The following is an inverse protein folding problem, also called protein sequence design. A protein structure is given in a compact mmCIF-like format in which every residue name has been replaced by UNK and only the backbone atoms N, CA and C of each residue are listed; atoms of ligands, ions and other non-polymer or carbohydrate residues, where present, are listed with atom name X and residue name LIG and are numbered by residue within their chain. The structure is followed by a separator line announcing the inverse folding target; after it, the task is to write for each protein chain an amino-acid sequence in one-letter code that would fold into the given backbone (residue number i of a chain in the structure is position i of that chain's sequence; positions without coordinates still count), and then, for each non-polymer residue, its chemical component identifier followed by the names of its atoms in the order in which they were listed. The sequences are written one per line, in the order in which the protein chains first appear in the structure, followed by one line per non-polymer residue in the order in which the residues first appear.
data_IF_567236554386
#
_entry.id   IF_567236554386
#
_cell.length_a   1.000
_cell.length_b   1.000
_cell.length_c   1.000
_cell.angle_alpha   90.00
_cell.angle_beta   90.00
_cell.angle_gamma   90.00
#
_symmetry.space_group_name_H-M   'P 1'
#
loop_
_entity.id
_entity.type
_entity.pdbx_description
1 polymer ?
#
# COMPACT_ATOMS: atom_id res chain seq x y z
N UNK A 1 -11.98 -8.47 11.50
CA UNK A 1 -11.25 -8.54 10.27
C UNK A 1 -11.88 -6.85 9.90
N UNK A 2 -10.91 -5.96 9.00
CA UNK A 2 -11.11 -4.96 8.91
C UNK A 2 -11.50 -4.62 7.14
N UNK A 3 -11.81 -3.48 6.93
CA UNK A 3 -12.99 -3.71 5.76
C UNK A 3 -11.63 -2.99 4.81
N UNK A 4 -11.21 -3.65 3.70
CA UNK A 4 -9.97 -2.78 2.71
C UNK A 4 -9.28 -3.91 1.99
N UNK A 5 -7.84 -3.64 1.50
CA UNK A 5 -7.42 -4.66 1.26
C UNK A 5 -6.10 -4.97 2.01
N UNK A 6 -5.61 -5.96 1.85
CA UNK A 6 -4.99 -6.88 2.65
C UNK A 6 -4.25 -8.53 2.46
N UNK A 7 -2.87 -7.83 1.83
CA UNK A 7 -2.11 -8.45 1.25
C UNK A 7 -0.93 -8.99 1.68
N UNK A 8 -0.25 -9.77 1.82
CA UNK A 8 0.67 -10.64 2.26
C UNK A 8 1.93 -10.98 1.11
N UNK A 9 2.46 -10.33 0.43
CA UNK A 9 2.78 -10.52 -1.17
C UNK A 9 4.96 -11.63 -0.86
N UNK A 10 4.85 -12.19 -1.56
CA UNK A 10 5.69 -13.41 -1.60
C UNK A 10 7.10 -12.47 -2.21
N UNK A 11 7.94 -11.82 -1.78
CA UNK A 11 8.91 -10.55 -2.18
C UNK A 11 10.17 -11.17 -1.55
N UNK A 12 10.33 -10.91 -2.62
CA UNK A 12 12.39 -11.66 -2.14
C UNK A 12 13.16 -11.04 -1.32
N UNK A 13 13.72 -11.62 -0.88
CA UNK A 13 13.83 -11.23 1.23
C UNK A 13 15.33 -10.08 0.43
N UNK A 14 15.46 -9.04 1.02
CA UNK A 14 16.35 -7.84 0.67
C UNK A 14 15.98 -7.31 -0.24
N UNK A 15 15.19 -7.68 -1.37
CA UNK A 15 14.93 -6.89 -2.39
C UNK A 15 14.71 -5.49 -2.34
N UNK A 16 14.75 -4.64 -3.27
CA UNK A 16 13.80 -3.28 -2.83
C UNK A 16 12.73 -3.52 -4.29
N UNK A 17 11.97 -2.68 -3.96
CA UNK A 17 10.29 -2.71 -4.09
C UNK A 17 9.82 -1.30 -4.45
N UNK A 18 8.71 -0.97 -5.16
CA UNK A 18 8.09 -0.18 -5.19
C UNK A 18 6.55 -0.52 -5.35
N UNK A 19 5.59 -0.41 -4.17
CA UNK A 19 4.05 -0.04 -4.07
C UNK A 19 3.74 1.03 -4.86
N UNK A 20 2.36 1.04 -5.89
CA UNK A 20 1.68 1.53 -6.36
C UNK A 20 0.77 2.15 -5.73
N UNK A 21 0.26 2.67 -5.06
CA UNK A 21 -2.14 2.82 -4.79
C UNK A 21 -2.59 3.95 -5.39
N UNK A 22 -3.49 3.72 -5.84
CA UNK A 22 -4.33 4.78 -6.39
C UNK A 22 -5.75 4.50 -6.02
N UNK A 23 -6.54 5.64 -4.73
CA UNK A 23 -7.73 5.86 -4.69
C UNK A 23 -8.85 6.53 -5.24
N UNK A 24 -10.03 6.52 -6.37
CA UNK A 24 -10.60 7.52 -6.49
C UNK A 24 -11.76 6.61 -6.29
N UNK A 25 -12.38 8.01 -5.74
CA UNK A 25 -13.96 8.36 -5.67
C UNK A 25 -14.08 9.87 -4.45
N UNK A 26 -14.51 9.37 -3.22
CA UNK A 26 -14.05 10.10 -2.06
C UNK A 26 -13.32 10.20 -0.68
N UNK A 27 -13.11 10.81 -0.06
CA UNK A 27 -12.16 11.21 1.00
C UNK A 27 -11.05 10.34 0.75
N UNK A 28 -10.27 9.57 1.88
CA UNK A 28 -9.32 8.82 1.58
C UNK A 28 -8.94 7.41 2.04
N UNK A 29 -8.10 6.72 1.75
CA UNK A 29 -7.84 5.92 2.36
C UNK A 29 -6.35 5.92 3.17
N UNK A 30 -5.43 5.06 4.10
CA UNK A 30 -4.74 4.95 4.83
C UNK A 30 -3.64 3.92 3.99
N UNK A 31 -2.97 3.78 3.81
CA UNK A 31 -1.84 2.79 3.64
C UNK A 31 -1.14 2.42 4.84
N UNK A 32 -0.90 1.08 4.95
CA UNK A 32 0.30 0.63 6.16
C UNK A 32 0.69 -0.61 6.00
N UNK A 33 2.32 -0.22 5.99
CA UNK A 33 3.42 -1.43 5.52
C UNK A 33 3.61 -1.66 7.20
N UNK A 34 3.77 -3.37 7.43
CA UNK A 34 3.94 -3.95 8.18
C UNK A 34 5.22 -4.67 7.80
N UNK A 35 6.08 -4.90 8.42
CA UNK A 35 7.03 -4.08 10.11
C UNK A 35 7.16 -2.95 9.72
N UNK A 36 7.31 -1.52 10.41
CA UNK A 36 7.71 -0.30 10.37
C UNK A 36 8.72 0.14 9.92
N UNK A 37 9.35 -1.12 9.48
CA UNK A 37 11.09 -0.72 8.71
C UNK A 37 10.81 -0.92 7.50
N UNK A 38 9.76 -1.88 7.15
CA UNK A 38 9.98 -2.35 5.56
C UNK A 38 9.15 -1.22 4.36
N UNK A 39 8.23 -0.09 4.93
CA UNK A 39 7.35 0.94 4.58
C UNK A 39 7.08 1.74 5.69
N UNK A 40 6.40 2.49 4.87
CA UNK A 40 5.62 3.63 6.55
C UNK A 40 3.98 3.68 6.36
N UNK A 41 3.59 4.45 6.86
CA UNK A 41 2.10 4.57 6.97
C UNK A 41 1.83 6.15 5.88
N UNK A 42 0.87 6.01 5.02
CA UNK A 42 1.24 7.17 4.23
C UNK A 42 -0.59 7.09 3.96
N UNK A 43 -1.26 8.56 3.60
CA UNK A 43 -2.16 9.03 3.07
C UNK A 43 -2.64 9.19 1.58
N UNK A 44 -3.58 8.07 1.09
CA UNK A 44 -3.97 7.74 -0.17
C UNK A 44 -5.26 8.68 -0.50
N UNK A 45 -5.23 9.80 -1.11
CA UNK A 45 -6.43 10.52 -1.40
C UNK A 45 -7.40 9.67 -2.70
N UNK A 46 -8.27 10.37 -2.32
CA UNK A 46 -9.34 9.53 -3.13
C UNK A 46 -9.79 10.60 -4.64
N UNK A 47 -8.62 10.97 -5.20
CA UNK A 47 -8.79 12.20 -6.00
C UNK A 47 -8.14 11.38 -7.70
N UNK A 48 -7.82 10.03 -7.30
CA UNK A 48 -7.36 9.26 -8.23
C UNK A 48 -5.90 9.55 -8.30
N UNK A 49 -4.81 10.36 -7.79
CA UNK A 49 -3.59 10.11 -8.00
C UNK A 49 -2.96 8.65 -7.27
N UNK A 50 -1.69 9.01 -7.85
CA UNK A 50 -0.70 7.34 -7.30
C UNK A 50 0.07 7.99 -6.48
N UNK A 51 0.22 7.27 -5.21
CA UNK A 51 1.03 7.40 -4.07
C UNK A 51 1.62 6.18 -4.40
N UNK A 52 3.16 6.91 -4.00
CA UNK A 52 4.29 5.77 -4.30
C UNK A 52 5.13 5.24 -2.88
N UNK A 53 5.02 4.22 -2.81
CA UNK A 53 5.99 3.79 -1.48
C UNK A 53 6.97 3.17 -1.94
N UNK A 54 8.30 2.66 -1.07
CA UNK A 54 9.51 2.25 -1.53
C UNK A 54 9.52 0.83 0.15
N UNK A 55 9.46 -0.41 -0.71
CA UNK A 55 9.31 -1.36 0.49
C UNK A 55 10.83 -1.99 0.35
N UNK A 56 11.32 -2.10 1.38
CA UNK A 56 12.47 -3.30 1.71
C UNK A 56 11.83 -4.28 2.26
N UNK A 57 12.19 -5.31 1.17
CA UNK A 57 11.33 -6.75 1.37
C UNK A 57 11.92 -7.54 2.60
N UNK A 58 11.26 -7.55 3.70
CA UNK A 58 10.97 -8.41 4.77
C UNK A 58 10.36 -9.55 4.92
N UNK A 59 10.49 -11.03 5.15
CA UNK A 59 10.20 -12.16 5.22
C UNK A 59 8.28 -12.01 5.54
N UNK A 60 8.19 -11.26 6.24
CA UNK A 60 6.47 -10.93 6.48
C UNK A 60 5.89 -9.99 6.22
N UNK A 61 6.67 -9.23 5.33
CA UNK A 61 5.85 -8.25 5.23
C UNK A 61 4.17 -8.09 4.78
N UNK A 62 3.83 -7.07 5.40
CA UNK A 62 2.28 -6.83 5.20
C UNK A 62 1.89 -5.57 4.32
N UNK A 63 0.83 -5.32 3.34
CA UNK A 63 0.30 -4.23 2.56
C UNK A 63 -1.02 -4.14 3.22
N UNK A 64 -1.25 -3.09 3.81
CA UNK A 64 -2.87 -2.97 4.49
C UNK A 64 -3.65 -1.85 3.84
N UNK A 65 -4.46 -1.40 3.22
CA UNK A 65 -4.90 -0.25 2.69
C UNK A 65 -6.24 -0.39 3.03
N UNK A 66 -6.86 0.60 4.07
CA UNK A 66 -8.31 0.82 4.64
C UNK A 66 -8.77 2.23 4.24
N UNK A 67 -9.89 2.37 3.89
CA UNK A 67 -10.84 3.92 3.92
C UNK A 67 -10.64 4.10 5.54
N UNK A 68 -10.67 5.53 4.93
CA UNK A 68 -10.30 6.53 6.33
C UNK A 68 -12.53 6.46 6.31
N UNK A 69 -13.22 6.81 7.59
CA UNK A 69 -14.96 7.49 8.02
C UNK A 69 -15.15 8.08 6.84
N UNK A 70 -16.00 8.01 5.98
CA UNK A 70 -16.89 8.51 5.08
C UNK A 70 -15.44 8.19 3.89
N UNK A 71 -15.02 7.27 3.22
CA UNK A 71 -14.13 6.85 2.17
C UNK A 71 -15.10 6.04 1.62
N UNK A 72 -15.33 6.71 -0.15
CA UNK A 72 -16.26 5.61 -0.81
C UNK A 72 -15.90 5.53 -2.66
N UNK A 73 -15.50 4.41 -2.68
CA UNK A 73 -14.53 4.33 -4.04
C UNK A 73 -14.28 3.35 -4.26
N UNK A 74 -12.76 3.24 -5.36
CA UNK A 74 -12.36 2.65 -5.49
C UNK A 74 -10.53 2.22 -4.75
N UNK A 75 -10.26 1.47 -4.64
CA UNK A 75 -8.26 1.21 -4.50
C UNK A 75 -7.91 0.04 -5.62
N UNK A 76 -6.89 0.77 -6.79
CA UNK A 76 -5.56 -0.48 -6.75
C UNK A 76 -4.33 -0.44 -6.54
N UNK A 77 -3.89 -1.30 -6.72
CA UNK A 77 -2.51 -1.38 -6.50
C UNK A 77 -1.51 -2.02 -7.20
N UNK A 78 -0.16 -1.58 -7.27
CA UNK A 78 0.59 -2.86 -7.83
C UNK A 78 2.29 -2.71 -7.24
N UNK A 79 2.77 -3.86 -6.88
CA UNK A 79 3.94 -3.46 -6.43
C UNK A 79 5.26 -4.04 -7.81
N UNK A 80 6.04 -3.49 -7.76
CA UNK A 80 6.87 -3.68 -8.86
C UNK A 80 8.32 -3.82 -8.27
N UNK A 81 9.60 -5.13 -8.84
CA UNK A 81 10.31 -4.81 -8.44
C UNK A 81 11.09 -3.81 -8.51
N UNK A 82 12.73 -3.11 -8.07
CA UNK A 82 12.76 -1.75 -8.66
C UNK A 82 14.04 -2.49 -9.28
N UNK A 83 14.36 -2.02 -10.48
CA UNK A 83 15.46 -3.25 -11.24
C UNK A 83 16.64 -3.63 -10.62
N UNK A 84 16.95 -5.03 -11.17
CA UNK A 84 18.28 -5.19 -10.76
C UNK A 84 19.56 -4.92 -11.19
#
# INVERSE_FOLDING_TARGET
MADGVHTRPGLAHSAAYKLAVVCAGKGAAELVVVPSGAGGKKAVPCDGSVVLERLTAESALKVDVRGEPGAAGMVAWRINKVGS
#
